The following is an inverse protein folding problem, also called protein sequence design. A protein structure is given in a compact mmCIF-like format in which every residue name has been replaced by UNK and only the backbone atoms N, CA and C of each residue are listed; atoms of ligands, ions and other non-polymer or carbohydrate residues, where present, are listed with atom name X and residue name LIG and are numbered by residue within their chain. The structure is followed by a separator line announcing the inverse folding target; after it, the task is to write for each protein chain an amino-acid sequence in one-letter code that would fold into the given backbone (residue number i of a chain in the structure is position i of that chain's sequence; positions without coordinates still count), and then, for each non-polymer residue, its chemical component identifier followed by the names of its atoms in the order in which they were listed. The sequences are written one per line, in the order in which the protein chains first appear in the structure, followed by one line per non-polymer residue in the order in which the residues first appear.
data_IF_916963411861
#
_entry.id   IF_916963411861
#
_cell.length_a   1.000
_cell.length_b   1.000
_cell.length_c   1.000
_cell.angle_alpha   90.00
_cell.angle_beta   90.00
_cell.angle_gamma   90.00
#
_symmetry.space_group_name_H-M   'P 1'
#
loop_
_entity.id
_entity.type
_entity.pdbx_description
1 polymer ?
#
# COMPACT_ATOMS: atom_id res chain seq x y z
N UNK A 1 -8.25 -12.36 -15.74
CA UNK A 1 -7.17 -11.45 -14.65
C UNK A 1 -7.92 -10.57 -14.19
N UNK A 2 -7.60 -10.33 -12.62
CA UNK A 2 -8.32 -9.52 -12.18
C UNK A 2 -7.14 -8.35 -11.84
N UNK A 3 -7.02 -7.13 -12.26
CA UNK A 3 -6.12 -6.17 -13.19
C UNK A 3 -6.28 -4.70 -11.34
N UNK A 4 -5.36 -4.85 -10.67
CA UNK A 4 -5.07 -3.72 -9.38
C UNK A 4 -4.45 -2.44 -9.85
N UNK A 5 -5.00 -1.60 -9.00
CA UNK A 5 -4.49 -0.67 -9.06
C UNK A 5 -3.53 -0.14 -7.96
N UNK A 6 -2.07 -0.50 -8.26
CA UNK A 6 -0.87 -0.74 -6.74
C UNK A 6 -0.91 0.67 -7.05
N UNK A 7 -0.99 1.38 -5.99
CA UNK A 7 -0.20 3.08 -5.43
C UNK A 7 0.98 2.57 -4.69
N UNK A 8 1.37 4.11 -5.07
CA UNK A 8 3.32 3.90 -4.43
C UNK A 8 2.85 3.65 -2.60
N UNK A 9 3.76 2.73 -2.63
CA UNK A 9 3.97 2.22 -1.08
C UNK A 9 3.91 3.20 0.11
N UNK A 10 4.13 3.20 1.29
CA UNK A 10 4.20 4.01 2.02
C UNK A 10 5.06 3.41 2.80
N UNK A 11 6.24 3.55 3.40
CA UNK A 11 7.29 3.52 4.48
C UNK A 11 6.74 3.76 5.92
N UNK A 12 6.90 2.63 6.67
CA UNK A 12 6.45 2.93 8.21
C UNK A 12 7.36 2.96 9.24
N UNK A 13 8.03 3.75 9.81
CA UNK A 13 8.77 3.96 10.79
C UNK A 13 8.03 4.01 12.55
N UNK A 14 8.72 2.51 13.12
CA UNK A 14 8.49 2.51 14.20
C UNK A 14 9.44 3.02 15.44
N UNK A 15 9.63 2.82 16.53
CA UNK A 15 10.13 3.37 17.32
C UNK A 15 10.76 2.24 17.76
N UNK A 16 10.04 1.28 18.20
CA UNK A 16 10.92 0.17 18.50
C UNK A 16 10.63 -1.40 18.01
N UNK A 17 10.98 -2.71 17.85
CA UNK A 17 10.91 -3.75 17.02
C UNK A 17 9.66 -4.02 16.30
N UNK A 18 8.31 -3.67 16.92
CA UNK A 18 7.40 -3.89 16.42
C UNK A 18 6.34 -2.50 17.12
N UNK A 19 5.26 -2.52 16.02
CA UNK A 19 4.63 -0.82 16.20
C UNK A 19 3.64 -1.42 17.15
N UNK A 20 3.78 -0.18 18.34
CA UNK A 20 2.70 -0.19 19.56
C UNK A 20 1.55 0.24 19.06
N UNK A 21 0.31 0.20 19.89
CA UNK A 21 -1.16 0.17 19.34
C UNK A 21 -1.75 2.19 19.15
N UNK A 22 -0.15 2.66 20.09
CA UNK A 22 -0.96 4.18 19.37
C UNK A 22 -0.11 4.36 18.55
N UNK A 23 1.21 3.71 17.79
CA UNK A 23 1.93 4.07 16.75
C UNK A 23 1.14 3.14 15.06
N UNK A 24 0.13 2.33 15.35
CA UNK A 24 -0.79 1.54 14.45
C UNK A 24 -2.25 2.51 14.36
N UNK A 25 -2.62 3.01 15.23
CA UNK A 25 -3.86 3.62 15.59
C UNK A 25 -4.08 5.11 15.43
N UNK A 26 -2.83 5.47 16.33
CA UNK A 26 -3.30 7.08 16.80
C UNK A 26 -1.93 7.95 16.08
N UNK A 27 -1.42 7.05 15.10
CA UNK A 27 -0.11 7.47 14.27
C UNK A 27 -0.55 9.35 13.85
N UNK A 28 0.40 9.58 14.96
CA UNK A 28 0.66 10.87 14.62
C UNK A 28 1.23 11.27 12.98
N UNK A 29 1.29 12.72 12.54
CA UNK A 29 2.33 12.39 11.09
C UNK A 29 3.21 12.47 11.57
N UNK A 30 4.15 11.22 10.27
CA UNK A 30 5.84 11.33 10.70
C UNK A 30 5.54 10.01 10.86
N UNK A 31 4.74 8.52 11.09
CA UNK A 31 4.74 7.63 11.66
C UNK A 31 4.78 7.16 10.12
N UNK A 32 3.90 7.03 9.14
CA UNK A 32 4.08 6.99 7.42
C UNK A 32 5.11 8.10 6.50
N UNK A 33 5.84 7.60 6.16
CA UNK A 33 6.33 8.62 4.62
C UNK A 33 5.88 8.19 3.64
N UNK A 34 5.16 8.88 2.84
CA UNK A 34 4.64 8.09 1.22
C UNK A 34 4.84 9.15 0.31
N UNK A 35 5.92 8.79 -0.70
CA UNK A 35 6.08 7.13 -0.77
C UNK A 35 6.97 7.24 -0.21
N UNK A 36 7.60 5.45 0.11
CA UNK A 36 8.10 5.05 0.74
C UNK A 36 10.03 5.39 0.39
N UNK A 37 10.60 5.40 0.73
CA UNK A 37 12.11 5.94 0.73
C UNK A 37 12.93 4.69 0.22
N UNK A 38 13.10 4.51 -0.99
CA UNK A 38 13.84 2.94 -1.35
C UNK A 38 15.55 3.46 -1.86
N UNK A 39 15.54 4.68 -2.86
CA UNK A 39 16.90 5.37 -3.20
C UNK A 39 17.18 6.64 -2.88
N UNK A 40 18.39 7.22 -3.16
CA UNK A 40 18.83 8.61 -3.39
C UNK A 40 18.23 9.01 -5.47
N UNK A 41 18.44 8.31 -5.63
CA UNK A 41 18.54 8.46 -7.47
C UNK A 41 17.05 8.28 -7.50
N UNK A 42 16.12 9.50 -8.72
CA UNK A 42 15.04 9.01 -8.96
C UNK A 42 14.54 7.55 -9.93
N UNK A 43 15.50 7.68 -10.25
CA UNK A 43 15.71 6.25 -11.29
C UNK A 43 15.67 5.14 -10.73
N UNK A 44 16.55 4.88 -9.62
CA UNK A 44 16.71 3.73 -9.04
C UNK A 44 15.26 3.74 -7.91
N UNK A 45 14.93 5.08 -6.90
CA UNK A 45 13.57 4.87 -6.49
C UNK A 45 12.46 4.66 -7.47
N UNK A 46 12.32 4.70 -8.64
CA UNK A 46 10.93 4.49 -9.35
C UNK A 46 11.41 2.66 -9.73
N UNK A 47 12.55 2.50 -10.02
CA UNK A 47 12.76 0.96 -10.05
C UNK A 47 12.31 0.39 -9.45
N UNK A 48 12.92 0.52 -7.78
CA UNK A 48 12.44 -0.73 -6.81
C UNK A 48 11.02 -0.18 -6.72
N UNK A 49 10.25 1.04 -6.44
CA UNK A 49 9.02 1.00 -6.22
C UNK A 49 7.99 0.23 -7.29
N UNK A 50 8.45 0.26 -8.32
CA UNK A 50 8.20 -0.69 -9.62
C UNK A 50 8.27 -2.04 -9.00
N UNK A 51 9.43 -2.83 -8.65
CA UNK A 51 9.17 -3.97 -8.32
C UNK A 51 8.82 -4.47 -7.20
N UNK A 52 8.40 -3.77 -6.27
CA UNK A 52 7.97 -4.02 -4.98
C UNK A 52 6.29 -3.95 -4.95
N UNK A 53 5.84 -3.44 -5.64
CA UNK A 53 4.19 -3.38 -6.37
C UNK A 53 3.38 -4.43 -7.39
N UNK A 54 5.22 -4.60 -8.64
CA UNK A 54 5.21 -5.93 -9.11
C UNK A 54 4.47 -7.07 -7.95
N UNK A 55 5.68 -7.53 -7.11
CA UNK A 55 5.53 -8.40 -6.27
C UNK A 55 4.44 -8.60 -5.02
N UNK A 56 3.79 -7.50 -4.99
CA UNK A 56 3.07 -7.02 -3.97
C UNK A 56 1.55 -7.65 -4.89
N UNK A 57 0.98 -6.62 -5.94
CA UNK A 57 0.52 -7.07 -6.94
C UNK A 57 0.46 -8.70 -7.58
N UNK A 58 1.10 -9.10 -7.47
CA UNK A 58 1.27 -10.88 -7.59
C UNK A 58 0.58 -11.54 -6.25
N UNK A 59 1.12 -11.01 -5.44
CA UNK A 59 0.74 -11.40 -3.72
C UNK A 59 -0.89 -11.29 -3.48
N UNK A 60 -1.70 -10.08 -4.41
CA UNK A 60 -3.07 -9.50 -4.01
C UNK A 60 -3.83 -10.83 -5.19
N UNK A 61 -3.45 -10.97 -6.69
CA UNK A 61 -3.66 -11.90 -7.19
C UNK A 61 -4.02 -13.08 -6.85
N UNK A 62 -3.02 -13.96 -6.34
CA UNK A 62 -2.75 -15.43 -5.48
C UNK A 62 -3.67 -15.25 -4.58
N UNK A 63 -3.97 -14.24 -3.87
CA UNK A 63 -5.14 -14.35 -2.45
C UNK A 63 -6.35 -13.97 -3.12
N UNK A 64 -6.61 -13.99 -4.15
CA UNK A 64 -8.17 -13.50 -4.47
C UNK A 64 -8.80 -12.37 -4.26
N UNK A 65 -7.97 -11.42 -4.18
CA UNK A 65 -8.02 -9.76 -3.17
C UNK A 65 -9.16 -9.61 -3.96
N UNK A 66 -10.22 -8.51 -3.35
CA UNK A 66 -11.45 -8.10 -4.39
C UNK A 66 -11.68 -6.81 -3.64
N UNK A 67 -12.03 -5.65 -4.26
CA UNK A 67 -12.25 -4.42 -3.85
C UNK A 67 -10.95 -3.82 -3.89
N UNK A 68 -10.66 -3.35 -2.18
CA UNK A 68 -9.34 -2.84 -2.00
C UNK A 68 -8.92 -3.14 -0.81
N UNK A 69 -7.73 -3.73 -0.44
CA UNK A 69 -6.77 -3.87 0.48
C UNK A 69 -5.50 -3.50 0.72
N UNK A 70 -5.00 -3.48 2.14
CA UNK A 70 -3.67 -3.13 2.59
C UNK A 70 -3.09 -4.23 2.43
N UNK A 71 -1.49 -4.31 2.08
CA UNK A 71 -0.62 -5.09 2.18
C UNK A 71 0.39 -4.45 2.63
N UNK A 72 0.81 -5.42 3.74
CA UNK A 72 1.92 -4.97 4.72
C UNK A 72 2.93 -5.82 4.48
N UNK A 73 4.31 -5.54 3.87
CA UNK A 73 5.48 -6.46 3.90
C UNK A 73 6.86 -5.60 4.22
N UNK A 74 8.04 -6.55 4.12
CA UNK A 74 9.19 -5.94 4.26
C UNK A 74 9.95 -5.82 3.30
N UNK A 75 10.62 -4.74 2.87
CA UNK A 75 11.49 -4.83 1.80
C UNK A 75 13.04 -4.67 2.29
N UNK A 76 13.66 -5.27 1.83
CA UNK A 76 14.92 -5.78 1.75
C UNK A 76 15.90 -5.35 0.38
N UNK A 77 16.50 -4.40 0.54
CA UNK A 77 17.79 -4.27 -0.45
C UNK A 77 19.04 -4.03 -0.07
N UNK A 78 19.35 -5.10 -1.06
CA UNK A 78 21.28 -5.14 -0.99
C UNK A 78 22.01 -4.04 -1.79
N UNK A 79 23.08 -4.00 -1.49
CA UNK A 79 24.30 -3.50 -1.41
C UNK A 79 24.46 -3.39 -2.90
N UNK A 80 24.50 -4.35 -3.87
CA UNK A 80 24.04 -4.89 -5.34
C UNK A 80 22.74 -4.51 -6.07
N UNK A 81 22.08 -3.71 -5.25
CA UNK A 81 20.72 -2.90 -6.16
C UNK A 81 19.62 -4.14 -6.02
N UNK A 82 19.82 -5.73 -5.33
CA UNK A 82 18.99 -6.32 -5.61
C UNK A 82 17.60 -6.27 -4.47
N UNK A 83 16.36 -6.09 -5.07
CA UNK A 83 15.38 -6.02 -4.19
C UNK A 83 14.81 -7.28 -3.75
N UNK A 84 14.26 -7.33 -2.39
CA UNK A 84 13.10 -8.76 -1.68
C UNK A 84 12.36 -8.27 -0.99
N UNK A 85 11.12 -8.06 -1.81
CA UNK A 85 9.93 -7.72 -1.09
C UNK A 85 9.12 -9.21 -0.22
N UNK A 86 8.98 -9.02 0.99
CA UNK A 86 8.11 -10.32 1.68
C UNK A 86 6.87 -9.59 2.11
N UNK A 87 6.00 -10.37 1.20
CA UNK A 87 4.30 -10.22 1.89
C UNK A 87 4.49 -10.40 3.12
N UNK A 88 3.77 -9.66 4.49
CA UNK A 88 3.77 -9.97 5.93
C UNK A 88 2.06 -10.47 6.05
N UNK A 89 1.19 -9.70 5.64
CA UNK A 89 -0.20 -9.46 5.82
C UNK A 89 -1.21 -8.89 5.05
N UNK A 90 -2.32 -9.20 4.51
CA UNK A 90 -3.18 -8.76 3.62
C UNK A 90 -3.87 -8.31 4.33
N UNK A 91 -4.99 -6.76 4.87
CA UNK A 91 -6.10 -6.63 5.43
C UNK A 91 -7.14 -6.34 4.17
N UNK A 92 -8.45 -6.82 4.39
CA UNK A 92 -9.30 -6.85 2.90
C UNK A 92 -10.16 -5.89 3.81
N UNK A 93 -10.22 -5.38 4.88
CA UNK A 93 -11.00 -4.29 5.16
C UNK A 93 -10.11 -3.35 6.29
N UNK A 94 -9.16 -2.33 5.62
CA UNK A 94 -8.03 -1.53 6.14
C UNK A 94 -8.99 -0.56 6.64
N UNK A 95 -8.34 0.36 7.74
CA UNK A 95 -8.76 1.65 8.12
C UNK A 95 -8.74 2.32 7.60
N UNK A 96 -9.99 3.63 7.29
CA UNK A 96 -9.82 5.15 6.32
C UNK A 96 -9.70 5.98 7.38
N UNK A 97 -9.35 6.34 8.29
CA UNK A 97 -9.16 7.17 9.20
C UNK A 97 -8.16 8.46 8.26
N UNK A 98 -8.41 9.31 8.38
CA UNK A 98 -8.13 10.61 7.70
C UNK A 98 -6.01 10.42 7.51
N UNK A 99 -5.63 9.52 8.72
CA UNK A 99 -4.60 9.67 8.87
C UNK A 99 -4.30 8.78 8.40
N UNK A 100 -4.79 7.76 8.13
CA UNK A 100 -4.00 6.55 7.31
C UNK A 100 -2.88 6.63 6.36
N UNK A 101 -2.56 6.08 5.93
CA UNK A 101 -1.31 6.28 4.90
C UNK A 101 -2.13 5.88 3.17
N UNK A 102 -3.57 5.47 2.97
CA UNK A 102 -4.17 5.18 1.79
C UNK A 102 -4.58 6.65 1.36
N UNK A 103 -4.85 7.78 1.93
CA UNK A 103 -5.15 9.07 1.68
C UNK A 103 -3.84 9.35 1.02
N UNK A 104 -2.85 9.04 1.68
CA UNK A 104 -1.80 9.88 1.04
C UNK A 104 -1.33 9.26 -0.60
N UNK A 105 -1.39 8.23 -0.41
CA UNK A 105 -1.47 6.86 -1.38
C UNK A 105 -2.24 7.65 -2.65
N UNK A 106 -2.96 7.50 -2.46
CA UNK A 106 -4.29 7.99 -3.02
C UNK A 106 -4.01 9.21 -4.01
N UNK A 107 -3.75 10.39 -2.85
CA UNK A 107 -3.71 11.76 -3.52
C UNK A 107 -2.45 11.94 -4.16
N UNK A 108 -1.19 10.85 -3.96
CA UNK A 108 -0.02 10.88 -5.17
C UNK A 108 -1.12 10.19 -6.63
N UNK A 109 -1.66 9.01 -6.34
CA UNK A 109 -2.29 8.48 -7.68
C UNK A 109 -3.19 9.18 -8.56
N UNK A 110 -3.75 10.80 -7.97
CA UNK A 110 -4.38 11.63 -8.53
C UNK A 110 -5.95 11.47 -8.11
N UNK A 111 -5.80 10.88 -6.93
CA UNK A 111 -7.31 10.32 -6.28
C UNK A 111 -7.37 11.38 -5.46
N UNK A 112 -8.75 12.28 -5.45
CA UNK A 112 -9.50 12.77 -3.64
C UNK A 112 -9.77 11.34 -3.27
N UNK A 113 -9.78 11.85 -1.76
CA UNK A 113 -10.50 10.67 -0.75
C UNK A 113 -12.06 10.40 -0.88
N UNK A 114 -12.76 11.41 -1.91
CA UNK A 114 -14.08 11.17 -2.20
C UNK A 114 -14.46 10.14 -3.65
N UNK A 115 -13.53 10.56 -4.19
CA UNK A 115 -13.20 9.55 -5.56
C UNK A 115 -12.62 7.76 -5.12
N UNK A 116 -11.67 7.81 -4.44
CA UNK A 116 -11.35 6.59 -3.82
C UNK A 116 -12.37 6.07 -2.95
N UNK A 117 -13.26 6.43 -2.18
CA UNK A 117 -14.19 6.01 -1.45
C UNK A 117 -15.52 5.75 -2.58
N UNK A 118 -15.74 6.46 -3.33
CA UNK A 118 -16.65 6.32 -4.81
C UNK A 118 -16.27 5.40 -5.45
N UNK A 119 -14.93 4.89 -5.94
CA UNK A 119 -14.07 3.52 -6.48
C UNK A 119 -14.76 2.23 -5.80
N UNK A 120 -14.66 2.37 -4.13
CA UNK A 120 -14.97 1.16 -3.90
C UNK A 120 -16.57 0.73 -3.73
N UNK A 121 -17.05 1.85 -3.89
CA UNK A 121 -18.65 2.04 -3.67
C UNK A 121 -19.24 1.38 -5.23
N UNK A 122 -18.77 1.90 -6.13
CA UNK A 122 -19.06 0.98 -7.76
C UNK A 122 -18.56 0.05 -7.80
N UNK A 123 -17.31 -0.63 -7.03
CA UNK A 123 -16.67 -1.82 -7.23
C UNK A 123 -17.83 -2.69 -6.43
N UNK A 124 -17.71 -2.51 -5.34
CA UNK A 124 -19.41 -3.14 -4.56
C UNK A 124 -20.50 -3.43 -5.25
N UNK A 125 -20.76 -2.65 -5.76
CA UNK A 125 -22.31 -2.57 -6.75
C UNK A 125 -22.56 -3.44 -8.00
N UNK A 126 -21.27 -2.66 -8.62
CA UNK A 126 -20.77 -3.81 -9.93
C UNK A 126 -21.15 -5.56 -9.80
N UNK A 127 -20.28 -5.97 -8.04
CA UNK A 127 -19.92 -7.23 -8.00
C UNK A 127 -21.33 -7.87 -7.06
N UNK A 128 -22.27 -7.02 -6.32
CA UNK A 128 -23.50 -7.68 -6.31
C UNK A 128 -24.44 -7.80 -7.38
N UNK A 129 -24.66 -6.73 -8.75
CA UNK A 129 -25.05 -6.80 -10.10
C UNK A 129 -24.61 -8.18 -10.52
N UNK A 130 -23.40 -8.76 -10.52
CA UNK A 130 -23.15 -10.27 -10.90
C UNK A 130 -23.47 -11.44 -10.89
N UNK A 131 -24.21 -10.97 -8.99
CA UNK A 131 -24.80 -12.65 -8.98
C UNK A 131 -26.13 -12.34 -8.79
#
# INVERSE_FOLDING_TARGET
TLQFEMFEPSETLAADEVLSLEEKFLAGEGQNITPARYAKTPNEQQRISAQVRQTLQKAAQLANVCGYARIDAFVKISANGQVTTIPIEINSLPGMTPATAIFHQCALAGYTPYQFIDAILQFALQKASAK
#
